data_IF_531243237876
#
_entry.id   IF_531243237876
#
_cell.length_a   1.000
_cell.length_b   1.000
_cell.length_c   1.000
_cell.angle_alpha   90.00
_cell.angle_beta   90.00
_cell.angle_gamma   90.00
#
_symmetry.space_group_name_H-M   'P 1'
#
loop_
_entity.id
_entity.type
_entity.pdbx_description
1 polymer ?
#
# COMPACT_ATOMS: atom_id res chain seq x y z
N UNK A 1 -1.92 1.90 19.27
CA UNK A 1 -0.67 1.20 18.70
C UNK A 1 -0.26 0.35 19.90
N UNK A 2 -0.97 -0.96 19.92
CA UNK A 2 -0.37 -2.51 20.68
C UNK A 2 1.12 -3.42 20.33
N UNK A 3 1.30 -2.83 18.92
CA UNK A 3 2.29 -3.69 18.41
C UNK A 3 3.61 -3.39 18.53
N UNK A 4 4.67 -4.39 18.30
CA UNK A 4 5.99 -3.97 17.84
C UNK A 4 6.01 -3.33 17.02
N UNK A 5 6.83 -2.44 16.00
CA UNK A 5 7.00 -1.92 14.59
C UNK A 5 7.83 -2.98 13.78
N UNK A 6 8.28 -4.13 14.21
CA UNK A 6 9.42 -5.07 14.08
C UNK A 6 7.79 -6.14 13.13
N UNK A 7 6.89 -6.01 14.20
CA UNK A 7 6.08 -6.60 13.52
C UNK A 7 5.46 -6.54 12.27
N UNK A 8 5.09 -4.95 12.06
CA UNK A 8 3.88 -4.25 11.83
C UNK A 8 2.56 -4.40 11.90
N UNK A 9 1.99 -5.12 12.98
CA UNK A 9 0.83 -5.95 12.85
C UNK A 9 -0.45 -4.35 13.28
N UNK A 10 0.03 -3.26 13.21
CA UNK A 10 -1.05 -1.82 13.26
C UNK A 10 -1.41 -1.71 12.08
N UNK A 11 -0.62 -1.97 11.13
CA UNK A 11 -1.11 -1.75 9.79
C UNK A 11 -2.12 -2.80 9.13
N UNK A 12 -2.50 -3.88 9.98
CA UNK A 12 -3.91 -4.65 10.06
C UNK A 12 -4.80 -3.88 9.74
N UNK A 13 -5.15 -2.53 10.70
CA UNK A 13 -6.27 -1.70 10.41
C UNK A 13 -6.60 -0.95 9.54
N UNK A 14 -5.36 -1.25 8.15
CA UNK A 14 -5.74 -0.46 7.12
C UNK A 14 -7.02 -1.07 6.16
N UNK A 15 -6.70 -2.52 6.69
CA UNK A 15 -7.83 -3.44 6.16
C UNK A 15 -9.33 -3.35 6.76
N UNK A 16 -10.42 -2.58 6.16
CA UNK A 16 -11.38 -2.55 7.31
C UNK A 16 -11.96 -3.67 7.98
N UNK A 17 -12.59 -3.98 9.19
CA UNK A 17 -13.19 -5.19 8.93
C UNK A 17 -14.35 -5.56 8.68
N UNK A 18 -14.31 -7.30 8.12
CA UNK A 18 -15.45 -7.12 7.47
C UNK A 18 -15.32 -7.19 6.08
N UNK A 19 -14.21 -6.50 5.39
CA UNK A 19 -13.75 -6.20 4.34
C UNK A 19 -13.57 -7.73 3.23
N UNK A 20 -14.37 -8.12 2.33
CA UNK A 20 -14.25 -9.34 1.55
C UNK A 20 -13.87 -8.94 0.27
N UNK A 21 -13.65 -7.72 -0.25
CA UNK A 21 -13.32 -6.91 -1.77
C UNK A 21 -12.10 -5.93 -1.44
N UNK A 22 -11.84 -5.53 -2.48
CA UNK A 22 -10.95 -4.75 -3.19
C UNK A 22 -11.73 -2.85 -2.75
N UNK A 23 -13.10 -3.13 -3.36
CA UNK A 23 -13.81 -2.02 -3.21
C UNK A 23 -14.23 -1.76 -1.99
N UNK A 24 -14.08 -2.03 -0.82
CA UNK A 24 -14.49 -2.21 0.03
C UNK A 24 -13.83 -1.64 1.23
N UNK A 25 -12.61 -1.77 0.35
CA UNK A 25 -11.35 -0.83 0.99
C UNK A 25 -10.75 0.77 0.21
N UNK A 26 -11.35 2.00 1.35
CA UNK A 26 -10.88 3.33 0.99
C UNK A 26 -9.48 3.29 0.32
N UNK A 27 -9.29 4.22 -0.52
CA UNK A 27 -8.05 4.59 -0.96
C UNK A 27 -6.94 5.59 0.22
N UNK A 28 -5.99 4.53 0.31
CA UNK A 28 -5.11 4.95 1.81
C UNK A 28 -3.27 5.06 1.11
N UNK A 29 -3.03 6.34 1.42
CA UNK A 29 -1.36 6.57 1.40
C UNK A 29 -0.78 6.27 2.48
N UNK A 30 -0.04 5.73 2.39
CA UNK A 30 0.66 5.57 3.94
C UNK A 30 2.59 6.24 3.70
N UNK A 31 2.82 6.93 4.47
CA UNK A 31 4.07 7.59 4.24
C UNK A 31 5.38 7.32 5.15
N UNK A 32 6.54 6.83 4.19
CA UNK A 32 7.45 6.15 5.18
C UNK A 32 8.88 6.59 4.60
N UNK A 33 9.31 6.24 5.45
CA UNK A 33 11.08 7.58 4.90
C UNK A 33 11.62 6.48 4.68
N UNK A 34 11.96 5.27 4.60
CA UNK A 34 12.79 4.21 4.25
C UNK A 34 12.48 3.21 2.97
N UNK A 35 12.85 3.13 2.20
CA UNK A 35 12.31 2.46 0.96
C UNK A 35 11.95 0.78 1.15
N UNK A 36 13.04 0.23 2.35
CA UNK A 36 12.82 -1.06 2.80
C UNK A 36 11.46 -1.68 3.59
N UNK A 37 10.97 -0.45 4.20
CA UNK A 37 10.35 -0.03 5.27
C UNK A 37 8.70 -0.51 4.30
N UNK A 38 9.00 0.17 3.19
CA UNK A 38 7.57 0.84 1.97
C UNK A 38 6.98 -0.95 1.60
N UNK A 39 8.56 -1.35 1.15
CA UNK A 39 8.69 -2.91 0.71
C UNK A 39 7.27 -3.88 1.62
N UNK A 40 8.20 -4.16 2.45
CA UNK A 40 8.02 -4.38 3.46
C UNK A 40 6.39 -4.38 4.18
N UNK A 41 6.00 -3.17 4.26
CA UNK A 41 4.73 -3.06 4.67
C UNK A 41 3.78 -3.37 4.11
N UNK A 42 4.01 -3.20 2.66
CA UNK A 42 3.21 -3.84 1.64
C UNK A 42 3.13 -5.16 1.43
N UNK A 43 4.32 -6.05 1.76
CA UNK A 43 3.77 -7.39 2.05
C UNK A 43 3.33 -7.80 2.96
N UNK A 44 3.56 -7.45 4.21
CA UNK A 44 2.53 -7.36 5.43
C UNK A 44 1.42 -7.57 5.08
N UNK A 45 0.51 -6.38 4.65
CA UNK A 45 -0.72 -5.95 4.02
C UNK A 45 -1.24 -6.94 3.18
N UNK A 46 -0.49 -7.28 2.08
CA UNK A 46 -0.86 -8.33 1.09
C UNK A 46 -1.20 -9.72 1.93
N UNK A 47 -0.29 -10.10 2.72
CA UNK A 47 -0.60 -11.52 3.38
C UNK A 47 -1.85 -11.43 3.92
N UNK A 48 -2.29 -10.24 4.85
CA UNK A 48 -3.36 -10.43 5.30
C UNK A 48 -4.49 -10.09 4.49
N UNK A 49 -4.60 -9.42 3.95
CA UNK A 49 -5.79 -9.17 2.08
C UNK A 49 -5.72 -10.51 1.77
N UNK A 50 -4.93 -11.37 1.64
CA UNK A 50 -4.96 -12.66 1.09
C UNK A 50 -5.61 -13.56 1.81
N UNK A 51 -5.21 -13.75 3.52
CA UNK A 51 -5.99 -14.41 4.37
C UNK A 51 -7.46 -14.00 4.35
N UNK A 52 -8.14 -12.61 4.01
CA UNK A 52 -9.29 -11.90 3.93
C UNK A 52 -9.89 -12.37 2.38
N UNK A 53 -9.59 -13.03 1.24
CA UNK A 53 -9.49 -13.35 -0.12
C UNK A 53 -9.34 -12.27 -1.06
N UNK A 54 -9.05 -10.86 -0.14
CA UNK A 54 -9.02 -9.53 -0.96
C UNK A 54 -7.64 -9.92 -2.38
N UNK A 55 -7.98 -10.06 -3.29
CA UNK A 55 -7.00 -9.24 -4.05
C UNK A 55 -5.73 -8.76 -4.10
N UNK A 56 -3.87 -9.93 -3.81
CA UNK A 56 -3.27 -8.96 -3.25
C UNK A 56 -2.72 -7.67 -4.29
N UNK A 57 -3.15 -7.51 -4.91
CA UNK A 57 -2.67 -6.51 -6.21
C UNK A 57 -3.14 -5.08 -6.55
N UNK A 58 -4.22 -4.91 -5.52
CA UNK A 58 -4.66 -3.70 -4.65
C UNK A 58 -4.01 -3.16 -4.05
N UNK A 59 -2.72 -3.97 -3.85
CA UNK A 59 -1.78 -3.17 -2.58
C UNK A 59 -0.43 -3.20 -2.94
N UNK A 60 -0.10 -1.63 -2.99
CA UNK A 60 1.76 -1.48 -3.98
C UNK A 60 2.60 -0.93 -2.79
N UNK A 61 3.58 -0.43 -3.17
CA UNK A 61 4.36 0.11 -2.44
C UNK A 61 4.69 1.41 -4.16
N UNK A 62 5.57 2.41 -3.71
CA UNK A 62 6.22 3.74 -4.32
C UNK A 62 7.09 4.16 -3.93
N UNK A 63 8.29 3.89 -4.12
CA UNK A 63 9.33 4.70 -4.10
C UNK A 63 10.52 5.03 -5.10
N UNK A 64 11.44 5.82 -4.83
CA UNK A 64 12.07 6.62 -6.08
C UNK A 64 13.05 5.37 -7.09
N UNK A 65 13.29 4.05 -6.39
CA UNK A 65 13.66 2.88 -7.31
C UNK A 65 12.54 2.28 -8.35
N UNK A 66 11.41 2.67 -8.06
CA UNK A 66 10.33 2.26 -9.24
C UNK A 66 10.46 2.86 -10.55
N UNK A 67 10.78 1.80 -11.44
CA UNK A 67 10.50 2.70 -12.97
C UNK A 67 10.06 3.32 -13.34
N UNK A 68 10.06 4.44 -14.01
CA UNK A 68 8.96 5.57 -14.46
C UNK A 68 8.10 5.59 -15.04
N UNK A 69 8.12 4.44 -16.40
CA UNK A 69 7.17 3.61 -16.87
C UNK A 69 6.06 2.70 -15.54
N UNK A 70 6.55 1.99 -14.86
CA UNK A 70 5.66 1.14 -13.73
C UNK A 70 5.15 2.72 -12.83
N UNK A 71 5.99 3.77 -12.03
CA UNK A 71 5.31 4.50 -11.91
C UNK A 71 4.03 5.09 -12.36
N UNK A 72 4.01 5.52 -13.12
CA UNK A 72 2.65 6.15 -14.16
C UNK A 72 1.29 5.13 -13.88
N UNK A 73 1.91 3.60 -14.54
CA UNK A 73 1.05 2.90 -14.02
C UNK A 73 0.35 2.83 -12.78
N UNK A 74 1.16 2.93 -11.98
CA UNK A 74 0.30 3.05 -10.38
C UNK A 74 -0.24 4.12 -10.01
N UNK A 75 0.10 5.18 -10.48
CA UNK A 75 -0.61 6.18 -10.56
C UNK A 75 -2.33 6.00 -11.10
N UNK A 76 -2.17 5.61 -12.59
CA UNK A 76 -3.49 5.30 -13.52
C UNK A 76 -3.62 3.97 -12.34
N UNK A 77 -3.12 3.43 -12.18
CA UNK A 77 -4.53 2.11 -10.90
C UNK A 77 -4.94 3.03 -9.99
N UNK A 78 -3.97 3.92 -9.10
CA UNK A 78 -4.45 4.58 -8.14
C UNK A 78 -5.60 5.30 -8.64
N UNK A 79 -5.56 5.92 -9.85
CA UNK A 79 -6.86 7.24 -10.05
C UNK A 79 -8.23 6.18 -10.21
N UNK A 80 -8.03 5.07 -10.90
CA UNK A 80 -8.70 3.92 -11.08
C UNK A 80 -9.80 3.33 -9.85
N UNK A 81 -8.94 3.50 -8.69
CA UNK A 81 -9.35 2.86 -7.60
C UNK A 81 -9.02 1.18 -7.65
N UNK A 82 -8.40 0.99 -8.36
CA UNK A 82 -7.82 -0.69 -8.48
C UNK A 82 -6.59 -1.01 -7.38
N UNK A 83 -5.88 0.27 -7.03
CA UNK A 83 -5.24 0.24 -5.92
C UNK A 83 -6.02 0.57 -4.83
N UNK A 84 -5.86 0.18 -3.72
CA UNK A 84 -6.65 0.53 -2.50
C UNK A 84 -5.52 0.84 -1.58
N UNK A 85 -4.17 0.64 -1.62
CA UNK A 85 -3.28 0.90 -0.13
C UNK A 85 -2.29 1.12 -1.21
N UNK A 86 -1.29 2.00 -1.22
CA UNK A 86 -0.07 2.57 -1.44
C UNK A 86 1.12 3.00 -0.07
N UNK A 87 1.96 2.04 -0.23
CA UNK A 87 3.06 2.59 0.98
C UNK A 87 4.14 3.03 0.19
N UNK A 88 4.22 4.57 0.98
CA UNK A 88 5.09 5.40 0.04
C UNK A 88 6.09 5.84 0.52
N UNK A 89 7.32 6.15 -0.35
CA UNK A 89 8.73 7.02 -0.03
C UNK A 89 8.11 8.52 -0.06
N UNK A 90 8.80 9.86 0.39
CA UNK A 90 8.65 11.32 0.37
C UNK A 90 8.71 11.63 -1.08
N UNK A 91 9.15 10.22 -2.29
CA UNK A 91 9.07 10.25 -3.57
C UNK A 91 7.28 10.43 -3.87
N UNK A 92 6.29 10.11 -3.06
CA UNK A 92 5.37 10.66 -3.31
C UNK A 92 4.78 11.66 -3.38
N UNK A 93 4.74 12.84 -4.34
CA UNK A 93 4.75 14.06 -4.07
C UNK A 93 5.53 15.24 -4.29
N UNK A 94 6.73 14.54 -4.59
CA UNK A 94 7.92 15.68 -5.16
C UNK A 94 8.26 15.48 -6.85
N UNK A 95 6.85 15.01 -7.58
CA UNK A 95 6.97 15.16 -8.94
C UNK A 95 5.23 15.35 -9.52
N UNK A 96 5.21 16.85 -9.22
CA UNK A 96 4.09 17.60 -9.65
C UNK A 96 4.46 19.04 -9.62
N UNK A 97 5.46 19.34 -10.39
CA UNK A 97 5.35 20.52 -11.65
C UNK A 97 6.28 19.94 -12.92
#
# INVERSE_FOLDING_TARGET
MKHSESSKADLRFVLPVGATTAAEIPITLIYCNQRIRCEDGADRIRMWAKELGIPEDCITFYHAKVGAKHKRELEELLRQGKICVMICTDAVGMVSV
#
